data_IF_440881687748
#
_entry.id   IF_440881687748
#
_cell.length_a   1.000
_cell.length_b   1.000
_cell.length_c   1.000
_cell.angle_alpha   90.00
_cell.angle_beta   90.00
_cell.angle_gamma   90.00
#
_symmetry.space_group_name_H-M   'P 1'
#
loop_
_entity.id
_entity.type
_entity.pdbx_description
1 polymer ?
#
# COMPACT_ATOMS: atom_id res chain seq x y z
N UNK A 1 -36.53 -22.68 11.04
CA UNK A 1 -34.96 -23.26 10.27
C UNK A 1 -34.87 -22.98 8.75
N UNK A 2 -34.07 -21.55 8.62
CA UNK A 2 -33.13 -21.28 7.72
C UNK A 2 -32.05 -21.99 7.48
N UNK A 3 -31.82 -22.78 6.26
CA UNK A 3 -30.83 -23.56 5.94
C UNK A 3 -29.90 -22.15 5.11
N UNK A 4 -28.95 -21.35 5.73
CA UNK A 4 -28.29 -20.86 5.08
C UNK A 4 -27.14 -21.74 4.67
N UNK A 5 -27.27 -22.63 3.34
CA UNK A 5 -26.14 -23.28 2.34
C UNK A 5 -24.82 -22.18 2.43
N UNK A 6 -24.00 -22.52 3.62
CA UNK A 6 -22.40 -22.45 3.34
C UNK A 6 -22.03 -22.92 2.72
N UNK A 7 -21.84 -22.88 1.20
CA UNK A 7 -21.23 -23.69 0.19
C UNK A 7 -20.97 -22.93 -0.61
N UNK A 8 -20.23 -21.72 -0.92
CA UNK A 8 -18.77 -20.93 -1.03
C UNK A 8 -18.07 -21.75 -1.28
N UNK A 9 -17.42 -22.40 -2.27
CA UNK A 9 -16.52 -23.66 -2.26
C UNK A 9 -15.19 -22.14 -1.95
N UNK A 10 -14.58 -23.05 -0.69
CA UNK A 10 -13.06 -21.91 -0.55
C UNK A 10 -12.45 -22.43 -1.49
N UNK A 11 -12.01 -20.80 -1.63
CA UNK A 11 -11.16 -20.42 -3.28
C UNK A 11 -10.01 -21.07 -3.19
N UNK A 12 -9.56 -21.55 -4.21
CA UNK A 12 -8.21 -22.49 -4.65
C UNK A 12 -7.01 -21.88 -3.88
N UNK A 13 -6.96 -22.14 -2.81
CA UNK A 13 -5.47 -21.44 -2.40
C UNK A 13 -4.32 -22.59 -2.81
N UNK A 14 -3.57 -21.85 -3.69
CA UNK A 14 -2.32 -22.47 -3.51
C UNK A 14 -0.83 -21.99 -2.35
N UNK A 15 -0.43 -23.32 -2.00
CA UNK A 15 0.75 -22.78 -1.62
C UNK A 15 2.30 -22.44 -1.51
N UNK A 16 2.41 -21.44 -1.30
CA UNK A 16 3.97 -20.92 -1.92
C UNK A 16 4.97 -21.29 -1.15
N UNK A 17 6.02 -21.27 -1.33
CA UNK A 17 7.36 -21.71 -0.24
C UNK A 17 8.11 -20.27 -1.01
N UNK A 18 8.31 -19.25 0.50
CA UNK A 18 9.33 -17.60 0.35
C UNK A 18 10.77 -18.16 1.13
N UNK A 19 11.42 -17.47 0.65
CA UNK A 19 13.07 -17.26 1.28
C UNK A 19 13.25 -16.48 1.38
N UNK A 20 13.37 -15.81 3.04
CA UNK A 20 13.41 -14.62 3.25
C UNK A 20 14.81 -14.49 4.24
N UNK A 21 15.55 -13.51 4.30
CA UNK A 21 16.71 -13.08 5.11
C UNK A 21 16.10 -13.26 6.07
N UNK A 22 17.15 -14.01 7.18
CA UNK A 22 16.13 -13.69 9.08
C UNK A 22 16.15 -12.64 9.46
N UNK A 23 16.98 -11.21 9.38
CA UNK A 23 17.14 -10.03 9.79
C UNK A 23 15.48 -9.80 9.72
N UNK A 24 14.98 -9.44 8.26
CA UNK A 24 14.13 -9.59 7.56
C UNK A 24 12.64 -9.85 8.11
N UNK A 25 12.82 -11.30 7.81
CA UNK A 25 11.97 -11.61 9.02
C UNK A 25 11.41 -11.58 10.55
N UNK A 26 12.46 -11.19 11.08
CA UNK A 26 12.61 -10.57 12.55
C UNK A 26 11.55 -9.04 12.25
N UNK A 27 11.81 -8.11 11.48
CA UNK A 27 11.12 -6.93 11.39
C UNK A 27 9.44 -7.71 10.70
N UNK A 28 9.35 -8.36 9.66
CA UNK A 28 8.23 -9.02 9.54
C UNK A 28 7.44 -9.11 10.45
N UNK A 29 8.27 -10.59 11.50
CA UNK A 29 7.31 -10.47 12.50
C UNK A 29 6.83 -9.53 13.94
N UNK A 30 7.47 -8.38 13.95
CA UNK A 30 7.21 -7.44 14.58
C UNK A 30 6.28 -6.68 13.96
N UNK A 31 6.38 -6.38 12.55
CA UNK A 31 5.33 -5.65 11.89
C UNK A 31 3.84 -6.21 11.97
N UNK A 32 4.10 -7.26 11.59
CA UNK A 32 2.40 -8.02 11.53
C UNK A 32 1.97 -8.13 12.95
N UNK A 33 2.40 -7.91 13.76
CA UNK A 33 1.70 -8.50 15.43
C UNK A 33 1.59 -6.60 15.98
N UNK A 34 2.22 -5.91 15.58
CA UNK A 34 2.49 -3.95 15.70
C UNK A 34 1.08 -3.54 14.86
N UNK A 35 0.56 -4.30 13.77
CA UNK A 35 -0.46 -3.96 13.00
C UNK A 35 -1.83 -5.29 13.03
N UNK A 36 -1.56 -5.69 14.40
CA UNK A 36 -2.83 -6.35 14.85
C UNK A 36 -3.65 -7.49 13.95
N UNK A 37 -2.27 -8.11 12.86
CA UNK A 37 -2.92 -8.78 11.65
C UNK A 37 -2.58 -10.31 12.85
N UNK A 38 -3.98 -11.44 12.81
CA UNK A 38 -4.24 -12.99 13.31
C UNK A 38 -2.91 -13.34 13.48
N UNK A 39 -2.30 -13.51 11.61
CA UNK A 39 -1.08 -14.59 11.31
C UNK A 39 -0.34 -13.69 10.42
N UNK A 40 1.43 -14.08 10.67
CA UNK A 40 1.84 -13.53 9.37
C UNK A 40 1.91 -13.96 8.00
N UNK A 41 0.97 -15.05 8.29
CA UNK A 41 0.44 -15.10 6.30
C UNK A 41 -0.23 -14.87 5.82
N UNK A 42 -1.27 -14.26 6.83
CA UNK A 42 -2.22 -13.35 6.55
C UNK A 42 -1.39 -11.58 6.16
N UNK A 43 -0.93 -11.45 7.03
CA UNK A 43 -0.06 -9.64 6.67
C UNK A 43 0.98 -10.25 5.15
N UNK A 44 1.42 -10.78 4.98
CA UNK A 44 2.18 -11.31 4.03
C UNK A 44 1.22 -11.50 2.37
N UNK A 45 0.14 -12.13 2.64
CA UNK A 45 -0.99 -11.99 1.56
C UNK A 45 -1.59 -10.48 1.36
N UNK A 46 -1.54 -9.90 2.61
CA UNK A 46 -2.19 -8.52 2.55
C UNK A 46 -0.93 -7.91 1.66
N UNK A 47 0.30 -7.28 2.53
CA UNK A 47 1.60 -6.66 1.48
C UNK A 47 1.56 -6.66 0.24
N UNK A 48 1.08 -8.52 -0.26
CA UNK A 48 1.39 -8.65 -1.78
C UNK A 48 0.76 -8.22 -2.30
N UNK A 49 -0.85 -8.83 -1.78
CA UNK A 49 -2.01 -7.85 -2.48
C UNK A 49 -2.08 -6.10 -2.52
N UNK A 50 -1.66 -5.61 -1.99
CA UNK A 50 -1.50 -4.07 -1.71
C UNK A 50 -0.43 -4.09 -2.50
N UNK A 51 0.81 -4.45 -3.30
CA UNK A 51 2.13 -3.98 -3.97
C UNK A 51 0.96 -4.50 -5.39
N UNK A 52 0.53 -5.46 -5.41
CA UNK A 52 -0.21 -5.45 -6.87
C UNK A 52 -1.25 -4.81 -7.10
N UNK A 53 -2.33 -4.67 -6.00
CA UNK A 53 -3.11 -3.61 -6.58
C UNK A 53 -2.98 -2.16 -6.38
N UNK A 54 -1.98 -1.96 -5.72
CA UNK A 54 -1.61 -0.32 -5.85
C UNK A 54 0.17 -0.02 -6.33
N UNK A 55 0.28 -0.58 -7.43
CA UNK A 55 1.53 -0.55 -7.77
C UNK A 55 2.05 1.05 -7.95
N UNK A 56 0.95 2.13 -8.22
CA UNK A 56 1.41 2.88 -7.22
C UNK A 56 2.26 3.28 -6.21
N UNK A 57 1.61 2.61 -4.77
CA UNK A 57 2.14 2.77 -3.56
C UNK A 57 3.86 1.99 -3.84
N UNK A 58 4.33 1.72 -3.99
CA UNK A 58 5.97 1.38 -4.76
C UNK A 58 6.68 2.55 -5.38
N UNK A 59 5.85 3.06 -6.24
CA UNK A 59 6.18 4.23 -7.28
C UNK A 59 5.98 5.65 -6.49
N UNK A 60 4.73 5.45 -5.74
CA UNK A 60 4.74 7.01 -5.21
C UNK A 60 6.01 7.92 -4.08
N UNK A 61 6.64 6.71 -3.45
CA UNK A 61 7.70 7.32 -2.56
C UNK A 61 8.85 7.12 -3.62
N UNK A 62 9.44 7.06 -4.79
CA UNK A 62 9.79 7.69 -6.20
C UNK A 62 9.18 8.39 -6.41
N UNK A 63 8.82 9.05 -6.72
CA UNK A 63 7.79 10.27 -7.75
C UNK A 63 8.02 11.20 -6.55
N UNK A 64 7.86 10.84 -4.94
CA UNK A 64 7.65 11.68 -3.78
C UNK A 64 9.21 12.24 -3.87
N UNK A 65 10.10 11.45 -3.74
CA UNK A 65 11.40 11.40 -3.51
C UNK A 65 12.03 12.18 -4.70
N UNK A 66 11.48 11.76 -5.85
CA UNK A 66 12.03 12.84 -6.87
C UNK A 66 11.52 14.76 -6.72
N UNK A 67 10.05 14.39 -6.79
CA UNK A 67 9.42 15.85 -6.21
C UNK A 67 10.21 16.73 -5.39
N UNK A 68 10.66 16.18 -3.95
CA UNK A 68 11.60 17.07 -2.92
C UNK A 68 12.61 17.27 -3.54
N UNK A 69 13.57 16.82 -4.17
CA UNK A 69 14.50 16.80 -4.92
C UNK A 69 14.48 17.71 -6.28
N UNK A 70 13.75 17.96 -6.92
CA UNK A 70 13.05 19.06 -7.47
C UNK A 70 12.73 20.49 -7.16
N UNK A 71 11.36 19.91 -5.80
CA UNK A 71 11.22 21.08 -4.80
C UNK A 71 12.85 22.08 -4.49
N UNK A 72 13.31 22.53 -5.94
CA UNK A 72 13.94 23.86 -5.46
C UNK A 72 13.39 25.23 -6.26
N UNK A 73 11.84 25.00 -5.61
CA UNK A 73 11.58 26.49 -5.72
C UNK A 73 10.60 27.09 -4.55
N UNK A 74 10.39 28.51 -5.05
CA UNK A 74 9.35 29.54 -4.19
C UNK A 74 8.05 29.21 -3.70
N UNK A 75 7.69 29.05 -2.85
CA UNK A 75 6.05 28.70 -2.01
C UNK A 75 5.35 29.70 -2.23
N UNK A 76 4.89 29.78 -3.15
CA UNK A 76 3.84 30.99 -4.36
C UNK A 76 2.29 30.94 -3.17
N UNK A 77 1.98 31.93 -2.78
CA UNK A 77 0.14 31.52 -2.25
C UNK A 77 -0.49 31.15 -3.28
N UNK A 78 -1.37 30.80 -2.63
CA UNK A 78 -2.55 29.65 -3.33
C UNK A 78 -3.38 30.66 -3.95
N UNK A 79 -3.34 32.03 -3.89
CA UNK A 79 -4.64 32.89 -4.78
C UNK A 79 -3.52 32.98 -5.92
N UNK A 80 -2.10 33.14 -5.97
CA UNK A 80 -0.85 33.75 -6.75
C UNK A 80 -1.08 32.24 -7.71
N UNK A 81 -0.79 30.99 -7.22
CA UNK A 81 -1.09 30.00 -7.44
C UNK A 81 -2.33 29.78 -9.19
N UNK A 82 -3.78 30.34 -8.29
CA UNK A 82 -4.83 30.08 -8.99
C UNK A 82 -4.99 31.40 -10.10
N UNK A 83 -4.57 32.34 -9.99
CA UNK A 83 -3.67 33.43 -10.75
C UNK A 83 -3.11 32.92 -12.21
N UNK A 84 -1.84 32.20 -11.96
CA UNK A 84 -0.77 31.90 -12.54
C UNK A 84 -1.47 30.80 -13.38
N UNK A 85 -1.91 29.83 -13.31
CA UNK A 85 -2.36 28.23 -13.56
C UNK A 85 -3.77 27.96 -13.56
N UNK A 86 -4.51 29.30 -13.70
CA UNK A 86 -5.72 29.06 -14.16
C UNK A 86 -6.92 27.59 -13.71
N UNK A 87 -7.12 27.63 -12.53
CA UNK A 87 -8.00 26.62 -12.04
C UNK A 87 -9.14 27.64 -11.95
N UNK A 88 -9.69 28.62 -13.15
CA UNK A 88 -11.18 28.97 -12.46
C UNK A 88 -12.55 27.77 -12.29
N UNK A 89 -12.51 27.72 -11.14
CA UNK A 89 -14.00 26.65 -10.77
C UNK A 89 -14.60 26.71 -12.39
N UNK A 90 -14.80 25.20 -12.55
CA UNK A 90 -16.31 24.81 -13.27
C UNK A 90 -16.41 23.43 -12.50
#
# INVERSE_FOLDING_TARGET
MSGADANDPDPEIDRINLRLARSFLDVVDETWRERGFNSRSEFIRHALRDAITHPEGAGFWKDLAISEADLDGDVIASEEMRSTYGHDDE
#
